data_IF_874409108168
#
_entry.id   IF_874409108168
#
_cell.length_a   1.000
_cell.length_b   1.000
_cell.length_c   1.000
_cell.angle_alpha   90.00
_cell.angle_beta   90.00
_cell.angle_gamma   90.00
#
_symmetry.space_group_name_H-M   'P 1'
#
loop_
_entity.id
_entity.type
_entity.pdbx_description
1 polymer ?
#
# COMPACT_ATOMS: atom_id res chain seq x y z
N UNK A 1 7.61 -7.20 -8.25
CA UNK A 1 7.13 -8.83 -9.12
C UNK A 1 7.94 -9.02 -10.57
N UNK A 2 9.47 -9.20 -10.75
CA UNK A 2 10.20 -9.36 -11.81
C UNK A 2 9.40 -10.83 -12.31
N UNK A 3 8.76 -10.89 -13.62
CA UNK A 3 8.64 -11.91 -14.40
C UNK A 3 9.33 -12.14 -15.76
N UNK A 4 10.54 -12.61 -16.22
CA UNK A 4 11.46 -12.85 -17.25
C UNK A 4 10.92 -13.61 -17.82
N UNK A 5 10.24 -13.72 -19.07
CA UNK A 5 9.24 -14.48 -19.91
C UNK A 5 9.77 -15.71 -20.81
N UNK A 6 11.02 -16.22 -20.42
CA UNK A 6 11.58 -17.06 -21.11
C UNK A 6 12.26 -17.72 -19.62
N UNK A 7 11.75 -18.55 -19.09
CA UNK A 7 11.75 -19.96 -18.26
C UNK A 7 11.25 -21.07 -18.63
N UNK A 8 11.69 -22.00 -18.53
CA UNK A 8 11.21 -23.33 -18.99
C UNK A 8 9.98 -23.86 -18.46
N UNK A 9 8.91 -24.51 -18.86
CA UNK A 9 7.77 -24.98 -18.00
C UNK A 9 8.06 -25.73 -17.49
N UNK A 10 8.18 -24.88 -16.14
CA UNK A 10 8.30 -25.38 -14.37
C UNK A 10 6.35 -25.44 -14.20
N UNK A 11 6.33 -26.62 -14.02
CA UNK A 11 4.52 -26.61 -13.54
C UNK A 11 5.54 -27.17 -12.23
N UNK A 12 4.87 -26.14 -10.73
CA UNK A 12 4.86 -26.48 -9.79
C UNK A 12 3.65 -26.88 -9.30
N UNK A 13 3.53 -28.47 -8.61
CA UNK A 13 2.17 -28.64 -8.50
C UNK A 13 1.82 -28.41 -6.78
N UNK A 14 0.85 -27.60 -6.42
CA UNK A 14 0.44 -27.01 -4.95
C UNK A 14 -0.16 -27.96 -4.02
N UNK A 15 0.96 -28.19 -3.13
CA UNK A 15 0.43 -29.27 -1.90
C UNK A 15 -1.09 -29.14 -1.70
N UNK A 16 -1.73 -28.27 -1.91
CA UNK A 16 -3.09 -28.24 -1.32
C UNK A 16 -3.43 -26.77 -1.96
N UNK A 17 -5.14 -27.50 -2.48
CA UNK A 17 -5.71 -26.37 -2.54
C UNK A 17 -6.15 -25.14 -1.45
N UNK A 18 -6.75 -23.89 -1.95
CA UNK A 18 -7.22 -23.26 -0.94
C UNK A 18 -8.08 -22.44 -1.43
N UNK A 19 -9.19 -21.63 -0.91
CA UNK A 19 -10.04 -20.38 -1.46
C UNK A 19 -9.15 -19.03 -2.08
N UNK A 20 -9.42 -18.70 -3.12
CA UNK A 20 -8.65 -16.92 -3.32
C UNK A 20 -9.28 -16.41 -2.79
N UNK A 21 -10.21 -16.24 -2.24
CA UNK A 21 -10.73 -15.40 -1.33
C UNK A 21 -10.26 -15.19 -0.12
N UNK A 22 -9.43 -15.73 0.42
CA UNK A 22 -8.80 -16.12 1.97
C UNK A 22 -7.34 -15.33 1.23
N UNK A 23 -7.56 -14.73 0.07
CA UNK A 23 -5.86 -13.57 -0.30
C UNK A 23 -6.11 -12.09 -0.59
N UNK A 24 -7.71 -11.48 -0.18
CA UNK A 24 -8.32 -11.00 -0.73
C UNK A 24 -8.42 -9.98 0.89
N UNK A 25 -8.93 -8.82 1.46
CA UNK A 25 -9.48 -8.46 2.81
C UNK A 25 -10.72 -9.04 2.83
N UNK A 26 -10.97 -8.78 4.54
CA UNK A 26 -11.89 -9.33 4.84
C UNK A 26 -13.24 -8.70 3.85
N UNK A 27 -14.14 -9.85 3.53
CA UNK A 27 -15.82 -9.46 2.36
C UNK A 27 -15.92 -8.16 2.53
N UNK A 28 -16.29 -8.05 4.18
CA UNK A 28 -17.02 -6.58 4.84
C UNK A 28 -16.10 -5.62 4.50
N UNK A 29 -14.87 -5.03 4.12
CA UNK A 29 -14.22 -4.76 3.68
C UNK A 29 -13.55 -4.09 2.18
N UNK A 30 -14.27 -4.90 1.45
CA UNK A 30 -13.68 -5.07 0.15
C UNK A 30 -14.30 -4.03 -0.77
N UNK A 31 -15.26 -3.34 -0.25
CA UNK A 31 -15.81 -1.69 -0.80
C UNK A 31 -15.31 -0.82 -0.80
N UNK A 32 -14.10 -1.31 0.06
CA UNK A 32 -13.03 0.10 0.30
C UNK A 32 -11.97 0.09 -0.86
N UNK A 33 -11.87 0.48 -1.97
CA UNK A 33 -10.64 0.64 -2.98
C UNK A 33 -10.51 1.51 -3.39
N UNK A 34 -9.52 2.09 -4.11
CA UNK A 34 -8.80 3.02 -4.55
C UNK A 34 -8.99 2.49 -6.33
N UNK A 35 -8.80 3.44 -7.34
CA UNK A 35 -9.32 2.66 -9.30
C UNK A 35 -8.45 4.33 -10.03
N UNK A 36 -7.53 3.57 -10.48
CA UNK A 36 -6.82 4.60 -11.71
C UNK A 36 -6.33 3.50 -12.56
N UNK A 37 -5.41 4.26 -14.40
CA UNK A 37 -4.93 3.62 -15.16
C UNK A 37 -3.71 4.00 -14.60
N UNK A 38 -3.05 3.08 -14.92
CA UNK A 38 -1.92 3.45 -14.94
C UNK A 38 -1.10 1.79 -16.13
N UNK A 39 0.28 1.40 -15.27
CA UNK A 39 0.77 0.17 -16.01
C UNK A 39 1.28 -0.68 -15.35
N UNK A 40 2.08 -1.96 -15.98
CA UNK A 40 2.65 -3.04 -15.67
C UNK A 40 3.99 -2.37 -14.52
N UNK A 41 4.42 -2.59 -13.49
CA UNK A 41 5.29 -2.64 -12.47
C UNK A 41 6.70 -3.34 -13.31
N UNK A 42 6.89 -3.62 -13.77
CA UNK A 42 7.57 -4.92 -14.60
C UNK A 42 8.20 -4.14 -15.69
N UNK A 43 9.22 -4.15 -16.56
CA UNK A 43 9.30 -3.95 -17.82
C UNK A 43 8.26 -5.35 -18.71
N UNK A 44 7.88 -4.32 -19.98
CA UNK A 44 8.22 -3.38 -20.65
C UNK A 44 7.24 -2.26 -20.01
N UNK A 45 6.80 -2.34 -18.87
CA UNK A 45 6.25 -1.09 -18.70
C UNK A 45 5.04 -0.37 -19.31
N UNK A 46 3.96 -1.46 -19.98
CA UNK A 46 2.79 -1.47 -20.87
C UNK A 46 1.83 -0.21 -19.68
N UNK A 47 1.02 0.66 -20.44
CA UNK A 47 -0.29 1.43 -19.89
C UNK A 47 -1.26 1.26 -20.22
N UNK A 48 -1.60 -0.18 -19.76
CA UNK A 48 -2.53 -1.25 -20.15
C UNK A 48 -3.34 -1.83 -19.03
N UNK A 49 -2.79 -1.25 -17.79
CA UNK A 49 -3.82 -1.86 -16.02
C UNK A 49 -4.51 -0.76 -16.02
N UNK A 50 -5.74 -1.26 -15.39
CA UNK A 50 -6.86 -0.55 -14.58
C UNK A 50 -6.14 -0.82 -13.29
N UNK A 51 -5.66 -0.57 -12.21
CA UNK A 51 -5.64 -0.81 -10.69
C UNK A 51 -6.52 -0.77 -9.98
N UNK A 52 -6.82 -1.63 -9.09
CA UNK A 52 -7.52 -1.31 -8.43
C UNK A 52 -6.74 -1.83 -7.09
N UNK A 53 -6.68 -1.06 -5.89
CA UNK A 53 -6.28 -0.94 -4.61
C UNK A 53 -6.95 -0.60 -3.22
N UNK A 54 -7.04 -2.21 -2.37
CA UNK A 54 -7.97 -1.84 -1.62
C UNK A 54 -7.19 -1.09 -0.34
N UNK A 55 -8.16 -0.35 0.28
CA UNK A 55 -7.90 0.12 1.16
C UNK A 55 -7.18 -0.23 2.54
N UNK A 56 -8.16 -1.93 3.00
CA UNK A 56 -7.38 -2.52 3.62
C UNK A 56 -6.65 -3.18 3.42
N UNK A 57 -5.37 -3.55 4.12
CA UNK A 57 -4.26 -4.57 3.93
C UNK A 57 -4.82 -6.15 4.36
N UNK A 58 -4.17 -7.12 3.97
CA UNK A 58 -4.24 -8.42 4.45
C UNK A 58 -2.84 -8.52 5.48
N UNK A 59 -3.56 -8.73 6.77
CA UNK A 59 -2.16 -9.21 7.44
C UNK A 59 -1.98 -10.53 7.06
N UNK A 60 -0.56 -10.96 7.90
CA UNK A 60 0.33 -12.12 7.71
C UNK A 60 0.90 -12.02 9.04
N UNK A 61 1.75 -13.02 9.15
CA UNK A 61 1.90 -13.34 10.70
C UNK A 61 4.00 -13.39 10.17
N UNK A 62 4.23 -12.82 10.97
CA UNK A 62 5.81 -12.57 11.41
C UNK A 62 6.81 -13.47 10.51
N UNK A 63 6.36 -14.97 10.93
CA UNK A 63 7.10 -16.17 10.69
C UNK A 63 6.63 -15.99 9.26
N UNK A 64 5.46 -15.81 8.58
CA UNK A 64 4.98 -16.07 6.86
C UNK A 64 6.00 -15.25 6.06
N UNK A 65 6.14 -13.75 6.71
CA UNK A 65 7.04 -12.67 6.36
C UNK A 65 8.68 -13.33 6.51
N UNK A 66 8.97 -13.93 7.39
CA UNK A 66 10.07 -14.19 7.04
C UNK A 66 10.61 -15.59 6.20
N UNK A 67 10.00 -16.29 6.68
CA UNK A 67 10.23 -17.34 5.24
C UNK A 67 9.66 -16.59 3.88
N UNK A 68 8.87 -16.08 3.59
CA UNK A 68 8.65 -15.31 2.19
C UNK A 68 10.33 -14.33 1.65
N UNK A 69 10.42 -13.59 2.86
CA UNK A 69 11.89 -12.76 2.26
C UNK A 69 13.30 -13.54 2.40
N UNK A 70 12.91 -14.94 3.40
CA UNK A 70 14.51 -15.78 3.46
C UNK A 70 14.53 -16.99 2.29
N UNK A 71 13.20 -17.72 1.46
CA UNK A 71 13.52 -18.70 0.76
C UNK A 71 13.22 -18.44 -0.58
N UNK A 72 13.19 -17.29 -1.36
CA UNK A 72 13.17 -16.65 -2.28
C UNK A 72 14.47 -16.53 -3.29
N UNK A 73 14.95 -16.77 -4.42
CA UNK A 73 15.83 -16.51 -5.16
C UNK A 73 15.82 -16.19 -6.44
N UNK A 74 16.79 -15.23 -6.44
CA UNK A 74 16.72 -15.74 -8.06
C UNK A 74 17.92 -16.42 -8.87
N UNK A 75 17.79 -17.06 -10.03
CA UNK A 75 18.49 -17.73 -10.65
C UNK A 75 19.68 -16.92 -11.09
N UNK A 76 21.23 -17.50 -10.77
CA UNK A 76 22.33 -16.50 -11.22
C UNK A 76 23.22 -17.34 -12.00
N UNK A 77 24.53 -17.09 -12.77
CA UNK A 77 25.23 -17.72 -13.31
C UNK A 77 26.00 -18.71 -12.85
N UNK A 78 26.03 -20.06 -13.24
CA UNK A 78 26.19 -21.21 -12.63
C UNK A 78 25.16 -21.88 -11.27
N UNK A 79 25.76 -22.42 -10.05
CA UNK A 79 24.70 -23.11 -9.06
C UNK A 79 24.60 -21.70 -8.36
N UNK A 80 25.17 -20.66 -8.37
CA UNK A 80 25.18 -19.56 -6.94
C UNK A 80 23.50 -18.84 -7.65
N UNK A 81 22.75 -18.76 -6.13
CA UNK A 81 21.35 -18.55 -5.84
C UNK A 81 21.34 -16.54 -5.31
N UNK A 82 20.92 -15.72 -6.00
CA UNK A 82 20.69 -14.81 -5.20
C UNK A 82 19.70 -14.12 -4.49
N UNK A 83 19.45 -13.84 -3.49
CA UNK A 83 18.07 -13.97 -2.65
C UNK A 83 17.48 -12.55 -3.07
N UNK A 84 15.96 -13.18 -3.34
CA UNK A 84 15.26 -11.69 -4.14
C UNK A 84 14.95 -11.23 -2.93
N UNK A 85 15.52 -9.84 -2.54
CA UNK A 85 14.89 -8.44 -1.96
C UNK A 85 14.89 -7.05 -2.95
N UNK A 86 14.48 -6.40 -2.86
CA UNK A 86 13.90 -4.69 -3.08
C UNK A 86 13.71 -5.27 -3.90
N UNK A 87 12.58 -6.24 -4.61
CA UNK A 87 12.11 -6.68 -5.87
C UNK A 87 10.28 -6.11 -6.35
N UNK A 88 10.48 -4.36 -5.80
CA UNK A 88 9.25 -3.80 -6.04
C UNK A 88 10.03 -2.51 -6.69
N UNK A 89 8.80 -2.03 -7.83
CA UNK A 89 9.26 -0.42 -8.43
C UNK A 89 9.02 0.59 -7.41
N UNK A 90 9.64 1.76 -7.22
CA UNK A 90 9.45 2.84 -6.91
C UNK A 90 8.02 3.80 -7.44
N UNK A 91 7.53 4.23 -5.98
CA UNK A 91 6.84 5.14 -6.52
C UNK A 91 6.94 6.13 -7.66
N UNK A 92 5.77 6.48 -8.90
CA UNK A 92 5.83 6.76 -9.61
C UNK A 92 5.03 8.21 -9.57
N UNK A 93 5.64 9.19 -10.12
CA UNK A 93 4.29 10.76 -10.05
C UNK A 93 3.12 10.43 -11.18
N UNK A 94 2.43 10.83 -9.98
CA UNK A 94 1.20 11.39 -10.57
C UNK A 94 0.96 11.75 -11.95
N UNK A 95 1.22 12.77 -11.81
CA UNK A 95 0.81 13.88 -13.53
C UNK A 95 0.14 13.69 -13.22
N UNK A 96 -0.70 14.09 -14.62
CA UNK A 96 -2.18 14.38 -14.81
C UNK A 96 -3.71 13.17 -14.22
N UNK A 97 -3.08 12.30 -13.63
CA UNK A 97 -3.70 11.64 -13.59
C UNK A 97 -4.92 11.31 -12.58
N UNK A 98 -6.29 11.10 -12.40
CA UNK A 98 -7.28 11.20 -11.88
C UNK A 98 -6.88 10.06 -10.75
N UNK A 99 -7.10 9.71 -9.24
CA UNK A 99 -7.52 8.32 -8.88
C UNK A 99 -8.95 8.89 -8.18
N UNK A 100 -9.72 7.79 -8.49
CA UNK A 100 -11.02 7.34 -8.26
C UNK A 100 -11.62 6.80 -6.99
N UNK A 101 -12.02 7.40 -5.96
CA UNK A 101 -12.20 6.32 -4.41
C UNK A 101 -13.32 5.77 -4.79
N UNK A 102 -13.92 4.44 -4.27
CA UNK A 102 -14.94 4.12 -3.76
C UNK A 102 -15.74 4.86 -3.00
N UNK A 103 -16.86 4.50 -2.58
CA UNK A 103 -17.82 5.21 -2.03
C UNK A 103 -17.67 4.71 -0.51
N UNK A 104 -16.91 3.18 -0.33
CA UNK A 104 -16.52 3.07 1.36
C UNK A 104 -15.24 3.59 1.60
N UNK A 105 -14.48 4.12 0.86
CA UNK A 105 -12.82 4.26 0.85
C UNK A 105 -13.00 5.65 2.26
N UNK A 106 -12.24 5.68 2.55
CA UNK A 106 -11.62 7.12 3.45
C UNK A 106 -10.97 8.19 2.29
N UNK A 107 -12.42 8.87 2.05
CA UNK A 107 -11.34 9.54 1.10
C UNK A 107 -10.95 11.14 1.93
N UNK A 108 -9.61 11.32 1.66
CA UNK A 108 -9.09 12.45 2.70
C UNK A 108 -8.93 13.52 1.86
N UNK A 109 -10.00 13.62 0.60
CA UNK A 109 -10.24 15.00 -0.22
C UNK A 109 -10.45 15.75 0.84
N UNK A 110 -9.66 17.23 0.70
CA UNK A 110 -9.99 18.04 1.43
C UNK A 110 -11.21 19.09 0.55
N UNK A 111 -12.41 19.05 1.56
CA UNK A 111 -13.68 19.11 0.90
C UNK A 111 -13.62 20.79 1.40
N UNK A 112 -13.28 21.58 0.44
CA UNK A 112 -13.99 23.03 0.60
C UNK A 112 -15.49 23.01 0.52
N UNK A 113 -15.90 22.64 1.92
CA UNK A 113 -17.19 22.91 2.26
C UNK A 113 -17.13 23.64 3.70
N UNK A 114 -17.49 25.12 3.16
CA UNK A 114 -18.36 26.30 4.40
C UNK A 114 -17.80 25.97 5.91
N UNK A 115 -16.74 27.30 6.06
CA UNK A 115 -16.57 27.39 7.48
C UNK A 115 -17.77 27.56 8.13
N UNK A 116 -18.24 26.49 8.85
CA UNK A 116 -18.98 26.35 10.28
C UNK A 116 -18.13 26.80 10.94
N UNK A 117 -18.62 28.25 11.42
CA UNK A 117 -18.01 29.18 12.72
C UNK A 117 -17.37 27.55 13.64
N UNK A 118 -15.84 27.37 14.16
CA UNK A 118 -15.68 26.90 14.87
C UNK A 118 -15.40 28.10 16.07
N UNK A 119 -16.56 28.31 16.86
CA UNK A 119 -16.67 28.83 17.98
C UNK A 119 -15.18 28.48 18.95
N UNK A 120 -14.34 29.18 18.68
CA UNK A 120 -13.15 29.24 19.66
C UNK A 120 -13.57 29.16 20.94
N UNK A 121 -13.50 27.60 21.41
CA UNK A 121 -13.33 27.71 23.24
C UNK A 121 -12.74 28.52 23.87
N UNK A 122 -13.38 29.96 24.52
CA UNK A 122 -12.51 30.55 25.63
C UNK A 122 -11.76 30.06 26.47
N UNK A 123 -11.49 28.72 26.45
CA UNK A 123 -10.65 28.77 27.90
C UNK A 123 -9.52 27.80 27.20
N UNK A 124 -8.49 28.71 25.91
CA UNK A 124 -7.31 28.69 25.98
C UNK A 124 -6.36 30.00 25.54
N UNK A 125 -6.87 30.97 26.35
CA UNK A 125 -6.24 32.31 26.61
C UNK A 125 -6.17 32.69 28.12
N UNK A 126 -6.31 31.87 28.62
CA UNK A 126 -5.62 32.12 30.31
C UNK A 126 -4.22 31.09 30.85
N UNK A 127 -3.21 31.28 29.76
CA UNK A 127 -2.06 30.20 30.19
C UNK A 127 -0.91 31.37 29.87
N UNK A 128 -1.00 32.87 29.42
CA UNK A 128 -0.02 33.22 29.04
C UNK A 128 0.37 34.79 30.00
N UNK A 129 -0.15 34.52 31.79
CA UNK A 129 0.05 35.83 32.42
C UNK A 129 -0.28 34.84 33.83
N UNK A 130 0.90 34.06 34.40
CA UNK A 130 2.00 33.42 34.87
C UNK A 130 2.31 34.66 35.69
N UNK A 131 2.49 34.68 36.90
CA UNK A 131 3.25 36.15 37.67
C UNK A 131 4.50 35.47 38.17
N UNK A 132 5.64 36.72 37.36
CA UNK A 132 6.97 36.73 37.65
C UNK A 132 6.51 36.97 39.68
N UNK A 133 7.83 36.36 40.09
CA UNK A 133 8.35 35.74 41.00
C UNK A 133 10.03 36.60 41.34
N UNK A 134 10.40 37.56 41.77
CA UNK A 134 11.48 37.71 41.81
C UNK A 134 12.25 36.49 43.26
N UNK A 135 13.66 36.51 42.98
CA UNK A 135 13.89 36.01 44.63
C UNK A 135 15.77 36.64 44.77
N UNK A 136 15.91 36.73 45.31
CA UNK A 136 17.24 37.44 46.13
C UNK A 136 18.76 37.34 45.23
#
# INVERSE_FOLDING_TARGET
MVWSPRTPRYSVDLASTFRLSTLLPHAGRLAGYYRYQGSLTTPDCSEVVVWTVFEEPVEIGREQLRAFVSTLHFPATGSTLLKMTNNFRPPQPLHSRKIFASRAATASGGSPHGGHHQLLSPLLLLALLGPFSPNP
#
